data_IF_717353842897
#
_entry.id   IF_717353842897
#
_cell.length_a   1.000
_cell.length_b   1.000
_cell.length_c   1.000
_cell.angle_alpha   90.00
_cell.angle_beta   90.00
_cell.angle_gamma   90.00
#
_symmetry.space_group_name_H-M   'P 1'
#
loop_
_entity.id
_entity.type
_entity.pdbx_description
1 polymer ?
#
# COMPACT_ATOMS: atom_id res chain seq x y z
N UNK A 1 -13.23 -1.86 4.16
CA UNK A 1 -11.94 -3.03 4.84
C UNK A 1 -10.54 -2.34 4.08
N UNK A 2 -9.47 -2.03 4.08
CA UNK A 2 -8.22 -1.72 4.19
C UNK A 2 -7.13 -2.26 4.35
N UNK A 3 -6.42 -2.50 3.74
CA UNK A 3 -4.54 -3.09 4.14
C UNK A 3 -3.78 -2.12 4.32
N UNK A 4 -2.89 -1.86 5.36
CA UNK A 4 -1.30 -1.11 5.41
C UNK A 4 -0.66 -1.71 5.19
N UNK A 5 0.15 -1.62 4.02
CA UNK A 5 1.44 -3.04 3.55
C UNK A 5 2.55 -2.02 4.11
N UNK A 6 3.69 -2.53 4.63
CA UNK A 6 5.01 -2.03 3.76
C UNK A 6 5.47 -3.01 3.36
N UNK A 7 6.88 -1.87 2.34
CA UNK A 7 6.86 -2.35 1.39
C UNK A 7 8.39 -3.29 1.39
N UNK A 8 8.93 -3.03 2.21
CA UNK A 8 10.26 -3.62 2.55
C UNK A 8 9.92 -4.72 4.11
N UNK A 9 9.45 -5.80 3.50
CA UNK A 9 9.77 -7.29 4.97
C UNK A 9 10.22 -8.26 3.92
N UNK A 10 11.06 -8.49 5.73
CA UNK A 10 11.91 -10.00 5.28
C UNK A 10 10.87 -11.03 4.34
N UNK A 11 11.39 -12.05 3.40
CA UNK A 11 10.76 -13.16 3.19
C UNK A 11 10.04 -12.59 1.25
N UNK A 12 9.07 -11.69 1.84
CA UNK A 12 8.12 -11.56 1.04
C UNK A 12 7.86 -10.11 0.58
N UNK A 13 8.30 -9.51 -0.12
CA UNK A 13 8.19 -8.02 -0.42
C UNK A 13 6.41 -7.24 -0.44
N UNK A 14 6.26 -6.06 -0.04
CA UNK A 14 5.14 -5.61 -0.07
C UNK A 14 4.46 -5.74 -1.54
N UNK A 15 5.39 -5.33 -2.91
CA UNK A 15 4.82 -5.32 -3.74
C UNK A 15 4.43 -6.59 -4.58
N UNK A 16 5.17 -7.87 -4.09
CA UNK A 16 4.65 -9.19 -4.60
C UNK A 16 3.31 -9.50 -3.64
N UNK A 17 3.30 -9.13 -2.04
CA UNK A 17 1.79 -9.70 -1.59
C UNK A 17 0.99 -9.14 -2.07
N UNK A 18 1.21 -7.63 -2.90
CA UNK A 18 -0.02 -7.10 -3.41
C UNK A 18 -0.64 -7.90 -4.64
N UNK A 19 0.87 -8.08 -5.44
CA UNK A 19 0.20 -8.71 -6.96
C UNK A 19 -0.30 -9.90 -6.10
N UNK A 20 0.01 -10.57 -5.29
CA UNK A 20 -0.86 -12.22 -4.90
C UNK A 20 -2.30 -11.43 -4.42
N UNK A 21 -2.51 -10.64 -3.95
CA UNK A 21 -3.79 -9.75 -3.56
C UNK A 21 -4.85 -9.75 -4.60
N UNK A 22 -4.24 -8.67 -5.64
CA UNK A 22 -4.83 -8.18 -6.87
C UNK A 22 -4.95 -9.71 -7.88
N UNK A 23 -4.83 -10.30 -7.70
CA UNK A 23 -4.54 -12.00 -8.47
C UNK A 23 -5.97 -12.40 -7.92
N UNK A 24 -6.38 -12.55 -6.62
CA UNK A 24 -7.45 -13.18 -5.88
C UNK A 24 -8.67 -12.54 -6.21
N UNK A 25 -9.71 -13.05 -6.58
CA UNK A 25 -11.19 -12.01 -6.79
C UNK A 25 -11.74 -11.88 -5.46
N UNK A 26 -11.96 -12.58 -4.21
CA UNK A 26 -11.87 -11.79 -3.40
C UNK A 26 -11.42 -10.62 -2.55
N UNK A 27 -10.11 -10.38 -3.05
CA UNK A 27 -9.71 -9.41 -2.87
C UNK A 27 -8.91 -8.29 -3.28
N UNK A 28 -8.79 -8.72 -4.56
CA UNK A 28 -8.37 -7.50 -5.69
C UNK A 28 -9.02 -6.33 -5.81
N UNK A 29 -10.21 -6.21 -5.12
CA UNK A 29 -10.82 -4.71 -4.89
C UNK A 29 -10.74 -4.15 -3.58
N UNK A 30 -9.75 -4.92 -2.55
CA UNK A 30 -9.98 -4.22 -1.74
C UNK A 30 -8.62 -3.07 -1.80
N UNK A 31 -9.36 -1.81 -1.27
CA UNK A 31 -7.84 -0.51 -0.94
C UNK A 31 -6.37 -1.32 -0.32
N UNK A 32 -5.58 -1.15 -0.68
CA UNK A 32 -4.48 -0.88 -0.50
C UNK A 32 -3.39 -0.04 -0.61
N UNK A 33 -2.91 0.56 0.98
CA UNK A 33 -1.80 1.45 1.17
C UNK A 33 -0.40 0.89 1.30
N UNK A 34 0.29 1.04 0.24
CA UNK A 34 1.94 0.70 0.57
C UNK A 34 2.66 2.01 1.27
N UNK A 35 3.32 1.42 2.36
CA UNK A 35 4.33 2.50 3.22
C UNK A 35 5.27 2.17 2.87
N UNK A 36 6.44 3.14 2.76
CA UNK A 36 7.77 2.87 2.90
C UNK A 36 8.44 3.80 3.04
N UNK A 37 10.23 3.64 3.53
CA UNK A 37 11.28 4.76 3.57
C UNK A 37 12.07 4.38 2.01
N UNK A 38 12.14 3.61 0.91
CA UNK A 38 12.91 3.94 0.02
C UNK A 38 12.01 5.05 -1.44
N UNK A 39 13.05 5.73 -1.69
CA UNK A 39 12.84 6.65 -2.67
C UNK A 39 12.46 5.82 -4.08
N UNK A 40 12.30 4.82 -4.22
CA UNK A 40 11.46 4.26 -5.15
C UNK A 40 10.55 3.28 -5.12
N UNK A 41 9.72 3.77 -3.84
CA UNK A 41 8.81 3.04 -3.06
C UNK A 41 7.73 3.37 -3.70
N UNK A 42 7.07 4.74 -4.20
CA UNK A 42 6.01 5.37 -4.55
C UNK A 42 6.05 5.04 -6.23
N UNK A 43 6.92 4.85 -6.88
CA UNK A 43 7.47 3.77 -8.73
C UNK A 43 6.52 2.27 -8.07
N UNK A 44 7.63 1.90 -7.62
CA UNK A 44 7.18 0.43 -6.52
C UNK A 44 5.72 0.07 -6.44
N UNK A 45 4.88 0.70 -5.88
CA UNK A 45 3.51 0.54 -5.33
C UNK A 45 2.62 0.63 -6.16
N UNK A 46 3.10 1.96 -7.06
CA UNK A 46 1.96 2.17 -8.50
C UNK A 46 2.17 1.59 -8.80
N UNK A 47 3.47 0.82 -9.57
CA UNK A 47 3.72 -0.69 -10.57
C UNK A 47 2.79 -1.81 -10.16
N UNK A 48 2.64 -1.84 -8.50
CA UNK A 48 2.51 -2.59 -8.40
C UNK A 48 0.33 -2.53 -7.91
N UNK A 49 -0.31 -1.72 -8.22
CA UNK A 49 -1.40 -1.67 -7.96
C UNK A 49 -1.54 -0.87 -7.02
N UNK A 50 -1.13 -0.22 -5.93
CA UNK A 50 -1.53 0.04 -4.93
C UNK A 50 -2.65 1.19 -4.91
N UNK A 51 -3.35 1.06 -4.07
CA UNK A 51 -4.13 2.27 -3.81
C UNK A 51 -3.77 3.80 -3.35
N UNK A 52 -3.07 3.80 -3.06
CA UNK A 52 -2.06 4.28 -2.20
C UNK A 52 -0.68 4.39 -1.25
N UNK A 53 -0.17 5.04 -1.52
CA UNK A 53 1.20 5.55 -1.05
C UNK A 53 1.56 6.28 0.30
N UNK A 54 2.27 6.52 1.33
CA UNK A 54 2.57 6.94 2.30
C UNK A 54 4.23 6.46 2.29
N UNK A 55 5.16 8.02 1.80
CA UNK A 55 6.58 8.07 2.44
C UNK A 55 7.09 8.05 3.94
N UNK A 56 7.92 7.08 4.82
CA UNK A 56 8.21 7.21 6.22
C UNK A 56 9.23 8.71 6.11
N UNK A 57 9.10 8.75 7.11
CA UNK A 57 8.18 9.23 8.07
C UNK A 57 7.11 9.81 7.67
N UNK A 58 5.68 9.68 8.49
CA UNK A 58 5.01 10.31 8.21
C UNK A 58 4.24 10.33 9.36
N UNK A 59 2.79 11.04 9.92
CA UNK A 59 1.94 11.90 11.24
C UNK A 59 0.48 11.04 10.94
N UNK A 60 0.36 11.23 11.96
CA UNK A 60 -1.13 10.49 12.41
C UNK A 60 -2.03 11.00 10.69
N UNK A 61 -2.41 12.25 10.86
CA UNK A 61 -2.97 13.44 10.05
C UNK A 61 -2.45 12.88 8.28
N UNK A 62 -1.51 12.57 8.14
CA UNK A 62 -0.86 11.96 6.79
C UNK A 62 -1.85 10.66 6.60
N UNK A 63 -1.61 9.94 7.37
CA UNK A 63 -1.81 8.45 7.75
C UNK A 63 -4.12 8.71 7.30
N UNK A 64 -4.88 8.90 7.80
CA UNK A 64 -5.86 9.47 7.94
C UNK A 64 -6.35 9.89 6.92
N UNK A 65 -5.62 11.37 6.34
CA UNK A 65 -6.58 12.12 4.99
C UNK A 65 -6.47 10.91 4.02
N UNK A 66 -4.79 10.05 4.09
CA UNK A 66 -5.65 8.86 2.68
C UNK A 66 -5.85 8.04 3.34
N UNK A 67 -6.70 7.39 4.03
CA UNK A 67 -7.61 6.12 4.59
C UNK A 67 -9.21 6.73 4.42
N UNK A 68 -8.87 8.09 4.98
CA UNK A 68 -10.33 9.14 4.73
C UNK A 68 -10.88 9.19 3.14
N UNK A 69 -9.55 9.70 2.42
CA UNK A 69 -9.60 9.51 1.00
C UNK A 69 -10.19 8.38 0.23
N UNK A 70 -9.97 7.03 0.64
CA UNK A 70 -9.71 5.76 -0.20
C UNK A 70 -11.73 4.94 0.41
N UNK A 71 -12.21 5.87 1.46
CA UNK A 71 -13.41 5.28 1.85
C UNK A 71 -14.72 6.09 2.27
N UNK A 72 -14.26 7.58 1.25
CA UNK A 72 -15.25 8.05 1.13
C UNK A 72 -16.09 7.44 -0.16
#
# INVERSE_FOLDING_TARGET
DLILLDLWMPVLSGDQVLKTIRKNPATKDLPVIIISASREGRQIATDAGASGFIAKPFDFDELMGMVNGLMS
#
